data_IF_287727305606
#
_entry.id   IF_287727305606
#
_cell.length_a   1.000
_cell.length_b   1.000
_cell.length_c   1.000
_cell.angle_alpha   90.00
_cell.angle_beta   90.00
_cell.angle_gamma   90.00
#
_symmetry.space_group_name_H-M   'P 1'
#
loop_
_entity.id
_entity.type
_entity.pdbx_description
1 polymer ?
#
# COMPACT_ATOMS: atom_id res chain seq x y z
N UNK A 1 31.39 6.48 6.58
CA UNK A 1 31.02 6.57 5.11
C UNK A 1 30.88 4.84 4.60
N UNK A 2 29.75 4.10 4.11
CA UNK A 2 29.76 3.28 3.16
C UNK A 2 30.94 2.51 2.47
N UNK A 3 31.38 1.27 2.54
CA UNK A 3 32.44 0.95 1.79
C UNK A 3 31.44 1.01 -0.27
N UNK A 4 33.13 1.54 -0.74
CA UNK A 4 32.35 1.81 -2.47
C UNK A 4 32.13 0.50 -2.93
N UNK A 5 32.09 -0.49 -2.27
CA UNK A 5 31.61 -1.62 -3.35
C UNK A 5 30.33 -2.00 -2.19
N UNK A 6 29.69 -1.47 -1.68
CA UNK A 6 28.81 -1.67 -0.76
C UNK A 6 27.37 -1.62 -1.24
N UNK A 7 26.24 -2.73 -1.25
CA UNK A 7 25.11 -2.55 -2.00
C UNK A 7 24.70 -1.06 -1.78
N UNK A 8 24.68 -0.60 -1.20
CA UNK A 8 24.38 0.88 -1.19
C UNK A 8 24.59 2.44 -1.95
N UNK A 9 25.93 2.17 -1.68
CA UNK A 9 26.75 2.52 -3.05
C UNK A 9 26.54 2.37 -4.65
N UNK A 10 26.39 1.32 -5.16
CA UNK A 10 25.73 0.82 -6.47
C UNK A 10 24.06 1.06 -6.25
N UNK A 11 23.39 0.61 -5.50
CA UNK A 11 22.06 1.39 -5.43
C UNK A 11 22.13 2.50 -5.94
N UNK A 12 22.41 3.90 -5.10
CA UNK A 12 22.14 4.96 -5.09
C UNK A 12 23.23 6.30 -5.82
N UNK A 13 24.21 5.24 -6.17
CA UNK A 13 25.24 5.88 -7.33
C UNK A 13 25.15 4.99 -8.61
N UNK A 14 24.04 4.43 -9.16
CA UNK A 14 23.88 3.94 -10.12
C UNK A 14 23.01 5.03 -11.50
N UNK A 15 22.10 4.89 -12.27
CA UNK A 15 21.39 6.12 -12.96
C UNK A 15 21.27 6.97 -11.84
N UNK A 16 21.39 8.43 -12.40
CA UNK A 16 20.68 9.73 -11.80
C UNK A 16 19.23 9.55 -11.95
N UNK A 17 18.60 9.35 -10.67
CA UNK A 17 17.32 9.41 -10.59
C UNK A 17 16.85 11.02 -10.66
N UNK A 18 15.99 11.00 -11.67
CA UNK A 18 15.33 12.08 -12.36
C UNK A 18 13.95 11.88 -12.31
N UNK A 19 13.29 12.85 -10.97
CA UNK A 19 11.60 12.88 -11.12
C UNK A 19 10.94 13.51 -12.28
N UNK A 20 11.06 14.31 -13.11
CA UNK A 20 11.34 14.98 -14.16
C UNK A 20 11.30 13.79 -15.46
N UNK A 21 11.91 13.24 -15.57
CA UNK A 21 12.09 12.00 -16.63
C UNK A 21 10.65 11.57 -16.76
N UNK A 22 9.91 10.79 -15.01
CA UNK A 22 8.66 10.69 -15.50
C UNK A 22 7.63 10.86 -16.47
N UNK A 23 7.70 12.32 -17.18
CA UNK A 23 6.69 13.03 -17.98
C UNK A 23 7.29 12.46 -19.09
N UNK A 24 8.21 12.53 -19.43
CA UNK A 24 8.92 12.06 -21.07
C UNK A 24 8.14 11.11 -21.31
N UNK A 25 7.49 11.34 -22.70
CA UNK A 25 7.19 10.20 -23.60
C UNK A 25 8.49 8.61 -23.74
N UNK A 26 9.64 8.77 -23.83
CA UNK A 26 10.70 7.85 -23.58
C UNK A 26 10.04 7.19 -22.19
N UNK A 27 10.20 7.58 -21.48
CA UNK A 27 9.88 6.83 -20.14
C UNK A 27 8.68 5.88 -19.92
N UNK A 28 7.67 7.01 -20.31
CA UNK A 28 6.40 6.26 -20.16
C UNK A 28 6.00 5.32 -20.93
N UNK A 29 7.01 5.18 -22.53
CA UNK A 29 6.74 3.85 -23.23
C UNK A 29 7.99 2.96 -22.84
N UNK A 30 8.77 3.15 -22.11
CA UNK A 30 9.45 2.19 -21.88
C UNK A 30 9.19 1.18 -20.52
N UNK A 31 9.15 0.08 -20.38
CA UNK A 31 8.80 -1.42 -19.49
C UNK A 31 9.72 -1.20 -18.54
N UNK A 32 9.67 -0.55 -17.74
CA UNK A 32 10.48 -0.54 -16.34
C UNK A 32 9.57 -0.61 -14.82
N UNK A 33 9.44 -2.42 -14.99
CA UNK A 33 8.41 -2.82 -13.90
C UNK A 33 8.79 -2.77 -12.45
N UNK A 34 9.77 -2.17 -11.97
CA UNK A 34 10.01 -1.59 -11.04
C UNK A 34 9.53 0.37 -10.75
N UNK A 35 9.76 0.76 -11.32
CA UNK A 35 9.47 2.06 -11.29
C UNK A 35 8.82 3.02 -12.41
N UNK A 36 8.35 2.78 -13.32
CA UNK A 36 7.61 3.41 -14.18
C UNK A 36 6.06 3.62 -14.80
N UNK A 37 5.52 2.61 -13.80
CA UNK A 37 3.98 2.09 -13.56
C UNK A 37 2.79 3.63 -13.38
N UNK A 38 2.01 3.92 -14.70
CA UNK A 38 1.52 4.91 -14.78
C UNK A 38 -0.11 4.90 -14.35
N UNK A 39 -0.41 4.85 -13.08
CA UNK A 39 -2.05 4.49 -12.48
C UNK A 39 -1.97 5.83 -11.43
N UNK A 40 -3.49 5.74 -11.32
CA UNK A 40 -4.12 6.60 -10.08
C UNK A 40 -4.79 5.49 -9.04
N UNK A 41 -5.45 6.01 -7.69
CA UNK A 41 -5.90 5.66 -6.74
C UNK A 41 -7.13 4.23 -7.07
N UNK A 42 -7.15 4.58 -7.66
CA UNK A 42 -8.73 3.84 -7.64
C UNK A 42 -8.27 2.01 -8.25
N UNK A 43 -7.23 2.50 -9.65
CA UNK A 43 -7.11 1.57 -10.57
C UNK A 43 -5.62 0.76 -9.85
N UNK A 44 -5.29 1.39 -8.97
CA UNK A 44 -3.93 0.72 -8.07
C UNK A 44 -4.81 -0.09 -6.87
N UNK A 45 -5.82 0.45 -6.09
CA UNK A 45 -6.57 -0.61 -5.16
C UNK A 45 -7.61 -1.29 -5.75
N UNK A 46 -7.93 -1.19 -7.20
CA UNK A 46 -9.01 -2.55 -7.61
C UNK A 46 -8.44 -3.86 -8.05
N UNK A 47 -6.66 -3.41 -8.42
CA UNK A 47 -5.79 -4.25 -8.77
C UNK A 47 -5.07 -5.48 -7.77
N UNK A 48 -4.79 -4.36 -6.47
CA UNK A 48 -4.03 -4.91 -5.30
C UNK A 48 -5.33 -5.79 -4.73
N UNK A 49 -6.32 -5.25 -4.71
CA UNK A 49 -7.48 -5.98 -4.04
C UNK A 49 -7.73 -7.41 -3.84
N UNK A 50 -7.39 -8.13 -5.25
CA UNK A 50 -6.75 -9.20 -5.43
C UNK A 50 -6.14 -10.27 -4.66
N UNK A 51 -5.24 -9.14 -3.65
CA UNK A 51 -4.59 -9.65 -2.75
C UNK A 51 -5.63 -9.83 -1.34
N UNK A 52 -6.05 -8.69 -1.31
CA UNK A 52 -7.32 -8.18 -0.03
C UNK A 52 -8.21 -9.13 0.39
N UNK A 53 -8.89 -9.53 -1.10
CA UNK A 53 -10.47 -9.66 -0.80
C UNK A 53 -10.27 -11.30 -0.33
N UNK A 54 -9.39 -12.00 -0.55
CA UNK A 54 -9.36 -13.65 -0.72
C UNK A 54 -9.38 -14.00 -2.40
N UNK A 55 -9.18 -15.39 -2.16
CA UNK A 55 -9.60 -15.71 -3.47
C UNK A 55 -8.83 -15.56 -5.14
N UNK A 56 -7.96 -14.50 -5.11
CA UNK A 56 -7.31 -13.71 -5.87
C UNK A 56 -8.74 -13.23 -6.84
N UNK A 57 -10.21 -12.52 -6.51
CA UNK A 57 -10.87 -12.33 -7.78
C UNK A 57 -10.89 -11.21 -7.79
N UNK A 58 -11.19 -10.11 -8.65
CA UNK A 58 -12.02 -8.64 -9.08
C UNK A 58 -12.71 -9.00 -9.79
N UNK A 59 -14.01 -8.43 -9.67
CA UNK A 59 -15.10 -8.19 -10.49
C UNK A 59 -15.01 -9.86 -11.37
N UNK A 60 -15.19 -10.51 -10.66
CA UNK A 60 -15.43 -12.11 -11.58
C UNK A 60 -14.20 -12.34 -12.30
N UNK A 61 -12.83 -12.04 -12.74
CA UNK A 61 -12.02 -12.13 -12.87
C UNK A 61 -10.56 -12.73 -11.86
N UNK A 62 -10.28 -14.43 -12.03
CA UNK A 62 -9.72 -14.44 -11.07
C UNK A 62 -7.65 -14.23 -11.70
N UNK A 63 -7.35 -13.29 -10.88
CA UNK A 63 -6.09 -13.20 -11.20
C UNK A 63 -4.99 -13.90 -10.44
N UNK A 64 -5.25 -14.45 -9.83
CA UNK A 64 -4.25 -15.35 -8.53
C UNK A 64 -5.02 -16.29 -7.84
N UNK A 65 -4.34 -17.64 -7.75
CA UNK A 65 -4.69 -18.73 -6.62
C UNK A 65 -4.49 -18.20 -5.08
N UNK A 66 -5.33 -18.68 -3.98
CA UNK A 66 -5.51 -18.76 -2.78
C UNK A 66 -3.65 -18.86 -2.55
N UNK A 67 -3.25 -20.27 -2.83
CA UNK A 67 -2.34 -20.53 -2.17
C UNK A 67 -0.54 -19.26 -2.87
N UNK A 68 -1.42 -18.53 -3.98
CA UNK A 68 -0.09 -17.32 -4.85
C UNK A 68 -0.06 -16.50 -3.76
N UNK A 69 -1.57 -15.86 -3.09
CA UNK A 69 -1.33 -14.82 -1.88
C UNK A 69 -1.11 -15.49 -0.80
N UNK A 70 -0.82 -16.60 -0.51
CA UNK A 70 -0.51 -17.11 1.01
C UNK A 70 0.98 -17.10 0.94
N UNK A 71 1.90 -17.19 -0.45
CA UNK A 71 3.18 -17.13 -0.23
C UNK A 71 3.50 -15.70 -0.49
N UNK A 72 2.97 -14.74 -1.19
CA UNK A 72 3.44 -13.10 -1.26
C UNK A 72 3.35 -13.04 0.87
N UNK A 73 3.06 -12.85 1.26
CA UNK A 73 2.47 -12.98 3.17
C UNK A 73 3.77 -13.72 3.87
N UNK A 74 4.49 -14.93 2.95
CA UNK A 74 5.65 -15.27 3.81
C UNK A 74 6.93 -14.58 3.53
N UNK A 75 7.62 -14.76 4.95
CA UNK A 75 8.88 -13.97 5.28
C UNK A 75 10.14 -14.52 4.07
N UNK A 76 10.91 -13.84 3.41
CA UNK A 76 11.51 -13.69 2.36
C UNK A 76 12.64 -13.51 3.05
N UNK A 77 13.03 -12.19 3.56
CA UNK A 77 13.69 -11.31 4.54
C UNK A 77 13.43 -11.08 5.44
N UNK A 78 14.30 -10.48 6.68
CA UNK A 78 13.93 -10.08 7.69
C UNK A 78 15.05 -9.01 8.53
N UNK A 79 15.29 -8.01 8.65
CA UNK A 79 16.42 -7.21 9.08
C UNK A 79 16.47 -5.95 8.74
N UNK A 80 18.07 -5.36 8.91
CA UNK A 80 17.98 -4.21 8.39
C UNK A 80 18.39 -3.77 6.82
N UNK A 81 17.19 -2.99 6.12
CA UNK A 81 17.68 -3.11 4.80
C UNK A 81 18.99 -2.27 4.46
N UNK A 82 19.57 -2.94 3.40
CA UNK A 82 21.12 -2.16 3.38
C UNK A 82 20.86 -0.91 2.55
N UNK A 83 20.30 -0.85 1.98
CA UNK A 83 20.17 0.63 1.19
C UNK A 83 19.39 1.80 2.07
N UNK A 84 17.81 0.95 2.13
CA UNK A 84 17.27 2.08 2.97
C UNK A 84 17.81 2.19 4.78
N UNK A 85 18.43 1.38 5.39
CA UNK A 85 19.05 1.32 6.11
C UNK A 85 18.49 1.68 7.63
N UNK A 86 17.30 0.77 7.18
CA UNK A 86 15.89 0.22 8.40
C UNK A 86 15.57 -0.94 8.57
N UNK A 87 14.45 -1.50 9.74
CA UNK A 87 14.10 -2.75 10.22
C UNK A 87 12.84 -2.70 8.78
N UNK A 88 13.41 -3.67 8.03
CA UNK A 88 12.54 -4.42 6.82
C UNK A 88 12.48 -5.94 6.63
N UNK A 89 10.74 -6.20 6.64
CA UNK A 89 10.63 -7.39 6.70
C UNK A 89 9.82 -7.60 5.33
N UNK A 90 10.82 -8.74 4.28
CA UNK A 90 9.92 -8.80 3.07
C UNK A 90 9.24 -10.00 2.80
N UNK A 91 8.30 -9.83 2.29
CA UNK A 91 7.53 -10.46 1.77
C UNK A 91 7.89 -10.82 -0.06
N UNK A 92 6.87 -11.49 -0.89
CA UNK A 92 7.48 -12.03 -1.99
C UNK A 92 6.48 -10.15 -2.79
N UNK A 93 7.58 -8.81 -2.83
CA UNK A 93 7.68 -7.71 -3.41
C UNK A 93 6.37 -6.90 -2.80
N UNK A 94 6.49 -7.31 -1.06
CA UNK A 94 5.58 -5.98 -0.60
C UNK A 94 6.65 -6.38 1.01
N UNK A 95 6.52 -5.33 1.45
CA UNK A 95 6.52 -5.22 2.88
C UNK A 95 5.73 -5.66 4.02
N UNK A 96 6.18 -6.83 4.97
CA UNK A 96 5.24 -7.14 6.16
C UNK A 96 5.23 -6.72 6.99
N UNK A 97 4.36 -6.11 7.74
CA UNK A 97 4.54 -5.82 8.94
C UNK A 97 5.49 -6.92 10.07
N UNK A 98 6.66 -5.87 10.83
CA UNK A 98 7.52 -6.12 11.98
C UNK A 98 7.31 -5.56 13.65
N UNK A 99 7.49 -5.85 14.31
CA UNK A 99 7.34 -4.94 15.82
C UNK A 99 8.06 -3.73 15.35
N UNK A 100 9.20 -4.02 14.58
CA UNK A 100 10.67 -2.61 14.54
C UNK A 100 10.70 -2.09 13.39
N UNK A 101 9.45 -2.68 12.13
CA UNK A 101 9.32 -1.89 10.84
C UNK A 101 7.92 -1.17 10.87
N UNK A 102 6.75 -2.12 11.34
CA UNK A 102 5.83 -1.54 11.62
C UNK A 102 5.29 0.00 11.63
N UNK A 103 4.70 0.99 10.87
CA UNK A 103 3.94 1.98 10.44
C UNK A 103 3.08 2.04 12.16
N UNK A 104 2.96 3.37 13.00
CA UNK A 104 1.94 3.28 13.74
C UNK A 104 0.47 3.38 13.53
N UNK A 105 0.62 3.50 12.12
CA UNK A 105 -1.10 3.75 11.70
C UNK A 105 -1.40 2.58 11.59
N UNK A 106 -0.91 1.19 11.31
CA UNK A 106 -1.56 0.24 11.05
C UNK A 106 -1.74 -0.60 12.12
N UNK A 107 -2.78 -1.86 12.55
CA UNK A 107 -2.87 -2.32 13.36
C UNK A 107 -1.35 -3.37 13.89
N UNK A 108 -1.19 -3.72 14.84
CA UNK A 108 -0.47 -3.95 15.51
C UNK A 108 -0.23 -5.90 15.48
N UNK A 109 -1.38 -6.25 15.43
CA UNK A 109 -2.27 -7.64 14.91
C UNK A 109 -2.97 -8.17 13.85
N UNK A 110 -1.90 -7.44 13.06
CA UNK A 110 -2.60 -7.75 11.92
C UNK A 110 -1.37 -8.53 10.68
N UNK A 111 -0.80 -9.52 10.63
CA UNK A 111 0.29 -10.21 10.30
C UNK A 111 0.21 -10.68 8.85
N UNK A 112 -1.00 -10.24 8.33
CA UNK A 112 -1.51 -10.62 6.99
C UNK A 112 -1.72 -9.29 6.48
N UNK A 113 -0.93 -8.04 6.70
CA UNK A 113 -0.84 -7.07 5.59
C UNK A 113 0.39 -7.05 4.91
N UNK A 114 0.12 -6.47 3.70
CA UNK A 114 0.69 -6.24 2.54
C UNK A 114 0.78 -4.67 2.57
N UNK A 115 2.21 -4.49 2.63
CA UNK A 115 2.41 -2.85 2.01
C UNK A 115 3.49 -2.43 1.29
N UNK A 116 3.48 -1.35 0.53
CA UNK A 116 4.64 -0.25 -0.32
C UNK A 116 4.66 0.70 -1.08
N UNK A 117 5.64 1.16 -0.89
CA UNK A 117 5.41 2.57 -1.11
C UNK A 117 6.35 3.35 -2.01
N UNK A 118 6.05 4.20 -2.88
CA UNK A 118 6.76 4.86 -4.49
C UNK A 118 7.48 6.24 -3.63
N UNK A 119 8.46 6.59 -4.41
CA UNK A 119 9.54 7.98 -4.07
C UNK A 119 8.18 8.97 -4.76
N UNK A 120 8.27 10.20 -3.56
CA UNK A 120 7.63 11.04 -3.49
C UNK A 120 6.22 11.11 -2.40
N UNK A 121 5.88 10.03 -1.92
CA UNK A 121 4.84 9.37 -0.78
C UNK A 121 3.64 8.64 -1.48
N UNK A 122 3.77 8.09 -2.87
CA UNK A 122 2.43 7.06 -2.71
C UNK A 122 2.44 5.93 -2.17
N UNK A 123 1.60 5.15 -1.89
CA UNK A 123 1.13 4.25 -1.07
C UNK A 123 0.30 3.29 -1.27
N UNK A 124 0.28 2.12 -1.00
CA UNK A 124 -1.05 0.83 -1.15
C UNK A 124 -0.66 0.18 -0.27
N UNK A 125 -1.49 -0.63 0.36
CA UNK A 125 -1.75 -1.27 1.72
C UNK A 125 -2.79 -2.32 1.46
N UNK A 126 -2.41 -3.81 1.19
CA UNK A 126 -3.37 -4.89 1.28
C UNK A 126 -3.85 -5.27 3.05
N UNK A 127 -4.69 -5.37 3.13
CA UNK A 127 -5.26 -6.19 4.60
C UNK A 127 -5.88 -7.12 4.05
N UNK A 128 -5.13 -8.24 4.25
CA UNK A 128 -6.12 -9.66 4.09
C UNK A 128 -7.27 -10.29 5.04
N UNK A 129 -6.85 -9.35 6.46
CA UNK A 129 -7.68 -10.03 7.64
C UNK A 129 -8.72 -9.42 7.53
N UNK A 130 -8.92 -8.19 7.39
CA UNK A 130 -10.29 -6.63 7.12
C UNK A 130 -10.38 -7.19 6.12
N UNK A 131 -10.16 -7.63 4.87
CA UNK A 131 -10.73 -7.60 3.05
C UNK A 131 -10.40 -6.04 2.75
N UNK A 132 -9.56 -5.48 2.81
CA UNK A 132 -9.18 -4.29 2.59
C UNK A 132 -7.81 -3.77 2.03
N UNK A 133 -8.26 -3.02 1.01
CA UNK A 133 -6.84 -2.45 0.42
C UNK A 133 -7.28 -1.01 0.32
N UNK A 134 -6.34 -0.13 0.60
CA UNK A 134 -5.60 1.25 0.40
C UNK A 134 -5.08 1.89 -0.36
N UNK A 135 -5.07 2.75 -0.72
CA UNK A 135 -4.05 3.48 -1.75
C UNK A 135 -3.76 4.84 -2.32
N UNK A 136 -3.11 5.34 -2.27
CA UNK A 136 -2.82 7.02 -2.32
C UNK A 136 -2.11 7.45 -3.95
N UNK A 137 -2.44 7.79 -3.94
CA UNK A 137 -1.73 7.99 -5.91
C UNK A 137 -1.84 9.97 -5.97
N UNK A 138 -0.78 10.71 -5.65
CA UNK A 138 -0.57 11.74 -6.03
C UNK A 138 0.83 12.06 -7.05
N UNK A 139 0.39 13.38 -7.60
CA UNK A 139 1.33 14.01 -8.22
C UNK A 139 2.66 14.68 -7.93
N UNK A 140 2.15 15.94 -6.76
CA UNK A 140 3.22 16.35 -6.28
C UNK A 140 3.57 15.61 -5.02
N UNK A 141 5.08 14.75 -5.71
CA UNK A 141 6.07 14.90 -4.71
C UNK A 141 6.23 15.55 -3.31
N UNK A 142 7.02 14.49 -2.30
CA UNK A 142 7.46 14.67 -1.46
C UNK A 142 8.69 14.77 -1.35
N UNK A 143 9.72 14.51 0.08
CA UNK A 143 10.92 14.35 0.32
C UNK A 143 10.84 12.63 0.62
N UNK A 144 9.94 11.92 0.61
CA UNK A 144 10.38 10.86 1.33
C UNK A 144 10.39 9.26 0.10
N UNK A 145 10.70 8.59 0.04
CA UNK A 145 10.69 7.21 -0.59
C UNK A 145 9.97 6.20 0.16
N UNK A 146 9.49 6.33 1.10
CA UNK A 146 8.28 5.32 1.39
C UNK A 146 7.91 5.91 2.34
N UNK A 147 6.24 6.25 1.78
CA UNK A 147 4.76 6.52 2.25
C UNK A 147 5.36 7.78 2.99
N UNK A 148 4.67 8.99 3.31
CA UNK A 148 4.74 10.34 3.74
C UNK A 148 3.45 10.64 4.68
N UNK A 149 3.61 11.42 5.68
CA UNK A 149 2.35 12.28 6.48
C UNK A 149 1.08 12.25 5.95
N UNK A 150 0.83 12.78 4.47
CA UNK A 150 -0.21 12.45 3.74
C UNK A 150 -0.71 11.04 3.65
N UNK A 151 0.31 10.41 2.65
CA UNK A 151 -0.32 8.78 2.70
C UNK A 151 -1.06 8.29 4.01
N UNK A 152 0.17 8.77 5.30
CA UNK A 152 -0.13 8.01 6.68
C UNK A 152 -1.86 8.77 7.05
N UNK A 153 -1.91 9.95 7.08
CA UNK A 153 -3.17 10.26 7.56
C UNK A 153 -4.09 9.63 7.07
N UNK A 154 -4.36 9.10 5.65
CA UNK A 154 -5.15 8.59 4.55
C UNK A 154 -5.77 7.33 5.45
N UNK A 155 -3.90 6.83 5.48
CA UNK A 155 -4.07 4.80 6.13
C UNK A 155 -5.10 5.12 7.32
N UNK A 156 -4.87 5.77 8.29
CA UNK A 156 -4.72 6.17 9.56
C UNK A 156 -6.96 6.59 9.78
N UNK A 157 -6.98 7.73 8.60
CA UNK A 157 -7.96 8.11 8.68
C UNK A 157 -9.10 6.73 8.39
N UNK A 158 -8.71 5.81 7.43
CA UNK A 158 -9.79 4.41 6.83
C UNK A 158 -9.88 3.60 8.04
N UNK A 159 -8.59 3.27 8.48
CA UNK A 159 -8.95 1.98 9.75
C UNK A 159 -9.64 2.84 10.48
N UNK A 160 -9.32 3.77 11.13
CA UNK A 160 -10.25 4.54 12.12
C UNK A 160 -11.97 4.58 11.62
N UNK A 161 -12.26 4.71 10.65
CA UNK A 161 -13.62 4.88 10.13
C UNK A 161 -14.08 3.26 10.01
N UNK A 162 -13.22 2.64 9.81
CA UNK A 162 -13.70 0.86 9.81
C UNK A 162 -13.63 0.45 11.23
N UNK A 163 -12.95 0.78 12.06
CA UNK A 163 -13.26 0.84 13.39
C UNK A 163 -14.04 1.26 13.87
N UNK A 164 -14.63 2.29 13.54
CA UNK A 164 -16.13 2.92 14.19
C UNK A 164 -17.46 2.73 13.49
N UNK A 165 -17.28 1.84 12.30
CA UNK A 165 -18.08 1.19 11.78
C UNK A 165 -18.39 -0.14 12.73
N UNK A 166 -17.35 -0.93 12.63
CA UNK A 166 -17.67 -2.23 13.22
C UNK A 166 -17.76 -1.91 15.11
N UNK A 167 -17.68 -0.84 15.67
CA UNK A 167 -17.95 -0.87 17.07
C UNK A 167 -19.58 -0.64 17.01
N UNK A 168 -20.19 0.54 15.79
CA UNK A 168 -21.13 0.76 15.78
C UNK A 168 -22.30 -0.85 15.63
N UNK A 169 -21.84 -1.28 15.07
CA UNK A 169 -22.21 -2.86 14.30
C UNK A 169 -22.61 -3.97 16.18
N UNK A 170 -21.17 -3.52 16.62
CA UNK A 170 -21.36 -4.11 17.69
C UNK A 170 -22.39 -3.91 18.82
N UNK A 171 -22.06 -2.33 18.99
CA UNK A 171 -23.28 -2.03 19.75
C UNK A 171 -24.84 -1.48 19.47
N UNK A 172 -25.49 -2.87 18.13
CA UNK A 172 -26.43 -2.64 17.43
C UNK A 172 -27.00 -1.61 16.99
N UNK A 173 -26.33 -0.58 16.95
CA UNK A 173 -26.73 0.76 15.94
C UNK A 173 -27.51 0.46 14.50
N UNK A 174 -28.42 0.50 14.53
CA UNK A 174 -29.23 -0.03 13.01
C UNK A 174 -29.92 1.59 12.12
N UNK A 175 -28.77 2.32 12.63
CA UNK A 175 -29.07 4.09 11.81
C UNK A 175 -28.32 3.71 10.48
N UNK A 176 -28.40 2.72 9.52
CA UNK A 176 -27.79 2.82 8.09
C UNK A 176 -28.65 2.50 7.27
N UNK A 177 -29.60 3.68 7.11
CA UNK A 177 -30.32 3.51 6.05
C UNK A 177 -29.32 3.52 4.35
N UNK A 178 -29.29 2.29 3.61
CA UNK A 178 -28.35 1.89 2.42
C UNK A 178 -29.48 3.14 1.63
N UNK A 179 -28.66 4.17 1.07
CA UNK A 179 -29.07 4.94 -0.12
C UNK A 179 -28.48 4.45 -1.74
N UNK A 180 -29.07 4.01 -2.32
CA UNK A 180 -28.80 3.81 -3.31
C UNK A 180 -27.33 4.40 -4.19
N UNK A 181 -26.67 3.20 -4.82
CA UNK A 181 -25.60 3.28 -5.92
C UNK A 181 -26.05 4.78 -6.59
N UNK A 182 -25.19 5.58 -7.03
CA UNK A 182 -25.24 6.49 -7.71
C UNK A 182 -24.60 7.98 -6.98
N UNK A 183 -23.56 8.06 -7.35
CA UNK A 183 -22.34 8.99 -7.37
C UNK A 183 -22.38 10.21 -5.96
N UNK A 184 -21.27 10.39 -5.12
CA UNK A 184 -21.67 10.62 -3.78
C UNK A 184 -21.88 10.15 -3.06
N UNK A 185 -21.14 10.01 -1.83
CA UNK A 185 -21.29 9.41 -0.37
C UNK A 185 -21.61 10.52 0.25
N UNK A 186 -22.41 11.19 1.31
CA UNK A 186 -22.46 11.00 2.18
C UNK A 186 -23.16 11.00 3.30
N UNK A 187 -22.67 10.59 4.44
CA UNK A 187 -23.58 10.08 5.23
C UNK A 187 -24.30 11.16 6.33
N UNK A 188 -25.15 11.85 6.46
CA UNK A 188 -25.80 12.24 7.05
C UNK A 188 -26.47 11.75 8.59
N UNK A 189 -25.82 12.33 9.40
CA UNK A 189 -25.95 11.89 10.84
C UNK A 189 -27.10 13.05 11.03
N UNK A 190 -28.42 11.84 11.28
CA UNK A 190 -29.27 13.24 11.87
C UNK A 190 -29.49 13.22 13.38
N UNK A 191 -29.05 13.82 13.98
CA UNK A 191 -29.33 13.77 15.74
C UNK A 191 -30.70 13.99 16.01
#
# INVERSE_FOLDING_TARGET
MPAADSPTVKTLTGPIACAAAAISLSWRKAELGTLNGHANARSVARTLSAISLGGGEVDGVRLLSQRTIDMIIQEQANGVDMVLGVPLRFGIGYALPSPESTPPFLPKNAPRICIWGGWGGSLAVMDCDRRMTVSYMMNRMGPSVFGSDRSDARVRATYGALASLLHLVRVGFRGFSAVSRDYWTWVLMKI
#
